data_IF_456464251160
#
_entry.id   IF_456464251160
#
_cell.length_a   1.000
_cell.length_b   1.000
_cell.length_c   1.000
_cell.angle_alpha   90.00
_cell.angle_beta   90.00
_cell.angle_gamma   90.00
#
_symmetry.space_group_name_H-M   'P 1'
#
loop_
_entity.id
_entity.type
_entity.pdbx_description
1 polymer ?
#
# COMPACT_ATOMS: atom_id res chain seq x y z
N UNK A 1 -6.37 -6.61 -15.69
CA UNK A 1 -5.26 -6.53 -15.14
C UNK A 1 -4.98 -4.54 -15.68
N UNK A 2 -4.33 -4.06 -14.81
CA UNK A 2 -4.33 -2.51 -15.36
C UNK A 2 -2.99 -2.38 -15.98
N UNK A 3 -2.47 -2.56 -17.12
CA UNK A 3 -1.48 -2.25 -17.91
C UNK A 3 -1.68 -0.64 -18.13
N UNK A 4 -0.61 0.03 -16.99
CA UNK A 4 -0.06 1.65 -17.03
C UNK A 4 0.45 1.68 -18.61
N UNK A 5 0.02 2.09 -19.88
CA UNK A 5 0.82 2.65 -20.61
C UNK A 5 2.17 3.65 -20.34
N UNK A 6 2.86 3.70 -20.31
CA UNK A 6 4.26 4.79 -20.02
C UNK A 6 3.50 5.99 -20.95
N UNK A 7 3.12 7.21 -20.53
CA UNK A 7 2.85 8.27 -21.06
C UNK A 7 3.91 9.30 -21.03
N UNK A 8 4.09 9.66 -22.62
CA UNK A 8 5.38 10.89 -22.66
C UNK A 8 4.89 12.07 -22.13
N UNK A 9 3.96 12.30 -22.36
CA UNK A 9 2.55 13.49 -22.54
C UNK A 9 1.00 13.55 -21.71
N UNK A 10 0.71 14.52 -21.29
CA UNK A 10 -0.79 14.75 -20.63
C UNK A 10 -1.62 14.03 -21.64
N UNK A 11 -2.43 13.15 -21.98
CA UNK A 11 -3.47 13.10 -22.87
C UNK A 11 -4.84 12.78 -21.90
N UNK A 12 -5.62 13.88 -20.70
CA UNK A 12 -6.30 14.00 -20.47
C UNK A 12 -7.74 14.06 -21.36
N UNK A 13 -8.50 13.16 -21.44
CA UNK A 13 -10.03 13.66 -22.19
C UNK A 13 -11.08 13.58 -21.50
N UNK A 14 -11.79 14.99 -21.08
CA UNK A 14 -12.82 15.09 -20.34
C UNK A 14 -14.03 14.21 -20.67
N UNK A 15 -14.10 13.95 -21.70
CA UNK A 15 -15.14 12.74 -21.88
C UNK A 15 -15.07 11.77 -21.92
N UNK A 16 -14.23 10.95 -21.12
CA UNK A 16 -13.74 9.68 -20.37
C UNK A 16 -13.59 9.58 -19.28
N UNK A 17 -13.89 10.45 -18.35
CA UNK A 17 -13.78 10.85 -17.26
C UNK A 17 -14.64 9.29 -16.58
N UNK A 18 -13.67 8.30 -15.66
CA UNK A 18 -14.28 7.21 -15.15
C UNK A 18 -14.93 7.53 -13.25
N UNK A 19 -14.24 8.54 -12.89
CA UNK A 19 -14.91 8.95 -11.33
C UNK A 19 -14.32 10.17 -11.59
N UNK A 20 -14.96 11.12 -10.46
CA UNK A 20 -14.55 12.33 -10.14
C UNK A 20 -14.20 11.92 -8.44
N UNK A 21 -13.21 12.91 -8.18
CA UNK A 21 -13.03 13.16 -6.73
C UNK A 21 -13.53 14.35 -5.76
N UNK A 22 -14.35 14.57 -4.56
CA UNK A 22 -14.48 15.28 -3.83
C UNK A 22 -13.82 15.76 -2.84
N UNK A 23 -12.58 14.63 -2.42
CA UNK A 23 -11.65 15.12 -1.33
C UNK A 23 -10.80 14.18 -1.14
N UNK A 24 -10.11 14.44 -0.34
CA UNK A 24 -8.90 13.35 0.27
C UNK A 24 -9.18 13.14 1.80
N UNK A 25 -9.08 11.89 1.88
CA UNK A 25 -8.92 11.67 3.55
C UNK A 25 -7.61 11.40 4.05
N UNK A 26 -6.99 11.73 4.51
CA UNK A 26 -5.55 11.61 5.28
C UNK A 26 -5.89 11.07 6.78
N UNK A 27 -5.56 9.51 6.83
CA UNK A 27 -5.51 8.62 7.90
C UNK A 27 -4.43 9.21 9.25
N UNK A 28 -4.77 9.07 10.30
CA UNK A 28 -3.89 9.25 11.39
C UNK A 28 -2.50 8.76 11.25
N UNK A 29 -1.93 9.84 11.17
CA UNK A 29 -0.19 9.44 10.86
C UNK A 29 0.00 7.79 12.40
N UNK A 30 0.91 7.31 11.36
CA UNK A 30 1.53 6.02 12.58
C UNK A 30 0.42 4.90 13.27
N UNK A 31 -0.77 5.27 12.59
CA UNK A 31 -2.17 4.59 13.22
C UNK A 31 -2.38 3.30 12.56
N UNK A 32 -1.99 2.27 12.73
CA UNK A 32 -2.81 1.14 12.25
C UNK A 32 -3.62 1.03 12.83
N UNK A 33 -4.10 1.05 13.65
CA UNK A 33 -5.96 0.80 14.21
C UNK A 33 -7.05 2.27 12.99
N UNK A 34 -6.15 3.25 12.81
CA UNK A 34 -7.15 3.73 11.95
C UNK A 34 -6.79 3.46 10.47
N UNK A 35 -6.11 3.20 10.27
CA UNK A 35 -5.91 2.54 8.73
C UNK A 35 -6.45 1.30 8.76
N UNK A 36 -6.60 0.22 9.79
CA UNK A 36 -7.33 -0.40 9.70
C UNK A 36 -8.85 -0.17 9.52
N UNK A 37 -9.18 0.58 10.38
CA UNK A 37 -10.72 0.53 10.39
C UNK A 37 -11.18 1.83 9.26
N UNK A 38 -9.72 2.58 8.71
CA UNK A 38 -10.61 2.96 7.45
C UNK A 38 -10.17 1.96 6.04
N UNK A 39 -9.84 0.91 5.91
CA UNK A 39 -9.39 0.22 5.07
C UNK A 39 -11.23 -0.77 5.35
N UNK A 40 -11.69 -0.98 6.42
CA UNK A 40 -12.44 -1.66 6.76
C UNK A 40 -13.94 -0.52 6.21
N UNK A 41 -14.18 0.23 6.05
CA UNK A 41 -15.13 1.14 5.93
C UNK A 41 -15.42 1.84 4.75
N UNK A 42 -14.06 2.23 4.19
CA UNK A 42 -13.88 3.01 2.98
C UNK A 42 -13.12 1.97 1.56
N UNK A 43 -12.85 0.73 1.82
CA UNK A 43 -12.21 0.30 0.71
C UNK A 43 -10.83 -0.06 0.65
N UNK A 44 -9.76 0.37 -0.51
CA UNK A 44 -8.51 0.42 -0.79
C UNK A 44 -7.79 1.28 -0.13
N UNK A 45 -6.65 1.56 0.38
CA UNK A 45 -5.99 2.56 0.52
C UNK A 45 -4.89 2.91 0.63
N UNK A 46 -4.52 4.00 -0.15
CA UNK A 46 -3.20 4.62 -0.79
C UNK A 46 -2.16 4.57 0.50
N UNK A 47 -0.93 4.05 0.63
CA UNK A 47 0.00 3.92 1.68
C UNK A 47 1.20 4.44 0.92
N UNK A 48 2.08 5.05 1.95
CA UNK A 48 3.72 4.79 1.46
C UNK A 48 4.23 4.06 2.53
N UNK A 49 5.40 3.31 2.04
CA UNK A 49 6.26 2.35 2.86
C UNK A 49 7.72 2.45 2.06
N UNK A 50 8.72 2.55 3.23
CA UNK A 50 10.12 2.01 2.82
C UNK A 50 10.02 0.99 2.31
N UNK A 51 10.65 0.97 0.98
CA UNK A 51 11.26 -0.30 0.16
C UNK A 51 12.45 -0.39 0.20
N UNK A 52 13.64 0.74 0.31
CA UNK A 52 14.79 0.57 -0.12
C UNK A 52 15.84 -0.58 0.51
N UNK A 53 15.50 -1.35 1.47
CA UNK A 53 16.14 -2.79 1.57
C UNK A 53 15.82 -3.94 0.37
N UNK A 54 17.38 -4.57 0.50
CA UNK A 54 16.98 -5.86 -0.57
C UNK A 54 16.15 -7.06 -0.08
N UNK A 55 15.93 -6.77 1.13
CA UNK A 55 14.67 -8.14 1.60
C UNK A 55 13.41 -7.48 1.04
N UNK A 56 13.11 -6.28 1.36
CA UNK A 56 11.82 -5.92 -0.28
C UNK A 56 12.12 -5.96 -1.47
N UNK A 57 13.14 -5.38 -1.78
CA UNK A 57 13.44 -5.61 -3.45
C UNK A 57 13.27 -7.00 -3.55
N UNK A 58 13.45 -8.16 -3.16
CA UNK A 58 13.89 -9.73 -3.11
C UNK A 58 12.40 -10.67 -2.86
N UNK A 59 11.52 -9.74 -2.07
CA UNK A 59 10.40 -10.30 -1.38
C UNK A 59 9.42 -11.60 -2.59
N UNK A 60 9.49 -12.67 -2.30
CA UNK A 60 8.38 -13.50 -2.69
C UNK A 60 7.67 -14.22 -2.18
N UNK A 61 7.32 -14.21 -1.17
CA UNK A 61 6.43 -14.81 -0.42
C UNK A 61 6.92 -15.02 1.64
N UNK A 62 5.37 -15.42 2.27
CA UNK A 62 5.10 -15.30 3.52
C UNK A 62 4.80 -13.80 4.09
N UNK A 63 4.44 -13.53 5.37
CA UNK A 63 4.95 -11.95 6.14
C UNK A 63 6.22 -11.53 6.11
N UNK A 64 6.34 -10.44 5.25
CA UNK A 64 7.22 -9.77 5.26
C UNK A 64 7.42 -9.22 6.91
N UNK A 65 8.97 -9.58 6.91
CA UNK A 65 8.97 -8.53 8.83
C UNK A 65 10.56 -8.11 8.74
N UNK A 66 10.83 -7.24 8.64
CA UNK A 66 12.30 -6.34 8.42
C UNK A 66 12.55 -5.40 9.30
N UNK A 67 13.51 -5.11 10.41
CA UNK A 67 13.27 -4.17 11.00
C UNK A 67 14.53 -3.20 10.75
N UNK A 68 14.99 -3.16 9.03
CA UNK A 68 16.04 -2.63 8.25
C UNK A 68 15.21 -1.80 7.49
N UNK A 69 13.80 -1.39 7.87
CA UNK A 69 13.35 -0.47 7.08
C UNK A 69 12.51 0.63 8.19
N UNK A 70 12.59 1.56 7.60
CA UNK A 70 12.25 3.37 8.41
C UNK A 70 10.77 3.48 8.67
N UNK A 71 10.61 3.68 10.24
CA UNK A 71 9.00 4.20 10.08
C UNK A 71 8.34 5.11 9.68
N UNK A 72 9.27 6.10 9.37
CA UNK A 72 9.33 7.64 9.12
C UNK A 72 9.68 8.20 7.53
N UNK A 73 10.78 7.62 7.02
CA UNK A 73 11.65 7.38 5.47
C UNK A 73 10.76 6.80 4.33
N UNK A 74 9.97 6.58 4.57
CA UNK A 74 8.75 6.43 3.21
C UNK A 74 9.23 7.14 2.15
N UNK A 75 9.26 5.85 1.05
CA UNK A 75 9.83 6.15 -0.19
C UNK A 75 8.91 5.54 -1.64
N UNK A 76 7.83 4.65 -1.04
CA UNK A 76 7.78 3.91 -2.54
C UNK A 76 5.62 3.79 -1.57
N UNK A 77 5.20 4.18 -2.97
CA UNK A 77 3.39 4.42 -2.78
C UNK A 77 2.92 2.84 -3.35
N UNK A 78 1.87 2.82 -2.41
CA UNK A 78 1.37 1.74 -2.62
C UNK A 78 -0.55 1.17 -2.33
N UNK A 79 -0.78 -0.05 -2.29
CA UNK A 79 -2.25 0.04 -2.14
C UNK A 79 -2.53 -1.39 -1.19
N UNK A 80 -2.91 -0.13 0.07
CA UNK A 80 -3.44 -1.65 0.81
C UNK A 80 -4.96 -2.17 0.56
N UNK A 81 -4.92 -3.02 0.58
CA UNK A 81 -6.31 -3.85 -0.04
C UNK A 81 -6.79 -4.93 0.92
N UNK A 82 -6.17 -5.30 2.51
CA UNK A 82 -6.91 -6.16 2.89
C UNK A 82 -5.79 -6.27 4.19
N UNK A 83 -6.07 -7.15 5.22
CA UNK A 83 -5.38 -7.91 6.56
C UNK A 83 -5.90 -9.71 6.85
N UNK A 84 -5.11 -9.98 7.49
CA UNK A 84 -5.63 -11.33 7.96
C UNK A 84 -4.61 -11.74 8.91
N UNK A 85 -4.03 -13.31 9.17
CA UNK A 85 -3.66 -13.65 9.68
C UNK A 85 -3.14 -14.84 8.59
N UNK A 86 -1.66 -14.92 8.72
CA UNK A 86 -0.94 -16.51 8.10
C UNK A 86 -0.26 -17.27 8.71
N UNK A 87 -0.38 -18.34 9.33
CA UNK A 87 0.42 -18.95 9.67
C UNK A 87 0.64 -18.19 11.61
N UNK A 88 0.01 -17.99 12.52
CA UNK A 88 -0.40 -17.13 13.10
C UNK A 88 0.31 -15.47 13.23
N UNK A 89 0.63 -15.54 12.66
CA UNK A 89 1.13 -14.17 11.83
C UNK A 89 0.40 -12.75 11.68
N UNK A 90 -0.54 -12.22 11.59
CA UNK A 90 -1.13 -10.58 11.73
C UNK A 90 -0.40 -10.20 10.37
N UNK A 91 -0.78 -9.64 9.45
CA UNK A 91 -0.49 -8.99 8.17
C UNK A 91 -1.91 -8.54 7.62
N UNK A 92 -0.70 -7.24 7.12
CA UNK A 92 -1.41 -6.61 6.05
C UNK A 92 -1.49 -7.08 4.38
N UNK A 93 -2.64 -7.07 3.70
CA UNK A 93 -1.98 -7.76 2.00
C UNK A 93 -1.93 -6.40 1.36
N UNK A 94 -0.88 -5.60 0.54
CA UNK A 94 -0.62 -4.98 0.03
C UNK A 94 -0.09 -5.20 -1.44
N UNK A 95 -1.02 -4.47 -2.60
CA UNK A 95 -1.10 -4.30 -3.94
C UNK A 95 0.57 -3.76 -4.12
N UNK A 96 1.05 -4.02 -4.91
CA UNK A 96 2.08 -3.31 -5.64
C UNK A 96 2.25 -3.00 -7.18
N UNK A 97 3.19 -1.76 -7.45
CA UNK A 97 3.07 -1.43 -9.04
C UNK A 97 4.11 -2.35 -9.87
N UNK A 98 5.08 -3.48 -9.38
CA UNK A 98 6.22 -3.83 -9.37
C UNK A 98 6.15 -4.86 -11.16
N UNK A 99 4.33 -4.79 -11.40
CA UNK A 99 3.99 -6.18 -12.06
C UNK A 99 3.81 -7.74 -11.20
N UNK A 100 3.32 -8.97 -11.63
CA UNK A 100 2.43 -9.82 -11.29
C UNK A 100 4.18 -10.58 -11.08
N UNK A 101 5.23 -10.64 -11.55
CA UNK A 101 6.10 -11.37 -11.32
C UNK A 101 7.08 -11.05 -10.32
N UNK A 102 6.67 -10.38 -9.55
CA UNK A 102 6.79 -9.62 -7.74
C UNK A 102 6.26 -10.27 -7.10
N UNK A 103 7.45 -10.32 -6.04
CA UNK A 103 6.08 -10.96 -4.51
C UNK A 103 5.34 -11.83 -4.76
N UNK A 104 4.20 -12.36 -4.37
CA UNK A 104 2.96 -13.10 -4.98
C UNK A 104 2.32 -12.33 -5.40
N UNK A 105 2.20 -13.05 -6.84
CA UNK A 105 1.22 -12.13 -8.15
C UNK A 105 1.17 -10.89 -7.78
N UNK A 106 2.43 -10.28 -7.34
CA UNK A 106 2.08 -8.76 -7.28
C UNK A 106 2.14 -7.87 -5.81
N UNK A 107 1.69 -9.18 -5.24
CA UNK A 107 1.45 -8.49 -4.00
C UNK A 107 2.38 -8.89 -2.67
N UNK A 108 1.87 -8.34 -1.26
CA UNK A 108 3.16 -8.33 -0.12
C UNK A 108 2.21 -8.49 0.93
N UNK A 109 2.60 -9.53 1.62
CA UNK A 109 2.05 -9.72 3.28
C UNK A 109 3.19 -9.24 4.44
N UNK A 110 2.44 -7.90 4.46
CA UNK A 110 3.59 -6.48 5.42
C UNK A 110 3.24 -7.26 6.78
N UNK A 111 4.01 -7.39 7.47
CA UNK A 111 3.74 -7.39 9.40
C UNK A 111 2.36 -6.28 9.74
N UNK A 112 1.53 -6.57 10.80
CA UNK A 112 0.55 -5.86 11.22
C UNK A 112 0.59 -6.04 12.60
N UNK A 113 0.46 -4.65 13.58
CA UNK A 113 0.50 -4.35 14.70
C UNK A 113 1.69 -4.44 14.83
N UNK A 114 2.44 -4.16 14.67
CA UNK A 114 4.23 -4.21 14.48
C UNK A 114 5.23 -3.25 15.01
N UNK A 115 4.49 -1.84 15.21
CA UNK A 115 5.94 -0.86 15.31
C UNK A 115 5.53 -0.45 14.42
N UNK A 116 4.38 -0.01 13.37
CA UNK A 116 4.19 0.29 11.88
C UNK A 116 5.15 0.45 11.59
N UNK A 117 5.52 -0.98 11.33
CA UNK A 117 6.93 -1.54 10.30
C UNK A 117 7.00 -1.11 8.94
N UNK A 118 7.95 -0.49 8.90
CA UNK A 118 8.10 0.17 7.33
C UNK A 118 7.64 1.34 6.77
N UNK A 119 6.78 2.03 7.76
CA UNK A 119 6.35 3.45 7.57
C UNK A 119 4.81 2.89 7.31
N UNK A 120 3.90 2.01 6.71
CA UNK A 120 2.76 1.51 6.50
C UNK A 120 1.77 2.27 6.78
N UNK A 121 1.16 2.90 8.13
CA UNK A 121 0.65 3.88 8.52
C UNK A 121 0.97 5.14 8.45
N UNK A 122 2.10 5.50 8.55
CA UNK A 122 2.92 6.73 8.31
C UNK A 122 2.66 8.33 7.33
N UNK A 123 2.14 7.57 6.16
CA UNK A 123 1.48 8.67 5.18
C UNK A 123 0.45 7.64 4.65
N UNK A 124 -0.85 7.73 4.61
CA UNK A 124 -1.91 6.94 4.22
C UNK A 124 -3.46 7.83 4.12
N UNK A 125 -4.00 7.34 3.19
CA UNK A 125 -5.18 8.54 2.38
C UNK A 125 -5.97 7.71 1.46
N UNK A 126 -7.11 7.82 1.47
CA UNK A 126 -8.15 7.66 0.64
C UNK A 126 -8.90 8.60 -0.25
N UNK A 127 -9.54 8.49 -1.78
CA UNK A 127 -9.90 9.21 -2.11
C UNK A 127 -11.84 9.57 -1.52
N UNK A 128 -12.31 10.64 -1.25
CA UNK A 128 -13.82 11.05 -1.34
C UNK A 128 -14.26 11.04 -2.87
N UNK A 129 -15.17 10.26 -2.84
CA UNK A 129 -15.86 10.19 -4.27
C UNK A 129 -17.28 11.45 -4.47
#
# INVERSE_FOLDING_TARGET
VYLSLQQTGCSFDRYAVGADITGIISIREGSEYHLQTALASAGPISIAVDASTNSFRFYDGGVFDSFRCSSTDVNHAMTLIGYGTYNGKEHWMVKNSWGTSWGVDGYIMMTRNYYNQCGIASDASYPSL
#
